data_IF_397845398737
#
_entry.id   IF_397845398737
#
_cell.length_a   1.000
_cell.length_b   1.000
_cell.length_c   1.000
_cell.angle_alpha   90.00
_cell.angle_beta   90.00
_cell.angle_gamma   90.00
#
_symmetry.space_group_name_H-M   'P 1'
#
loop_
_entity.id
_entity.type
_entity.pdbx_description
1 polymer ?
#
# COMPACT_ATOMS: atom_id res chain seq x y z
N UNK A 1 6.02 16.19 14.59
CA UNK A 1 5.83 14.87 14.16
C UNK A 1 6.75 14.46 13.17
N UNK A 2 6.65 12.78 13.13
CA UNK A 2 7.44 12.17 11.22
C UNK A 2 5.60 11.74 11.18
N UNK A 3 5.70 12.41 9.66
CA UNK A 3 4.39 11.58 9.12
C UNK A 3 4.87 9.74 9.04
N UNK A 4 3.75 9.31 8.95
CA UNK A 4 3.84 7.57 8.40
C UNK A 4 3.84 7.09 6.97
N UNK A 5 4.45 6.06 6.85
CA UNK A 5 4.34 5.86 4.97
C UNK A 5 4.30 4.28 4.91
N UNK A 6 2.66 3.97 3.94
CA UNK A 6 2.98 2.42 3.55
C UNK A 6 3.76 2.47 2.74
N UNK A 7 4.84 1.81 2.63
CA UNK A 7 5.32 1.89 1.33
C UNK A 7 5.50 0.37 0.58
N UNK A 8 4.72 0.33 -0.28
CA UNK A 8 4.22 -0.70 -1.22
C UNK A 8 4.54 -1.29 -2.26
N UNK A 9 5.32 -2.25 -2.82
CA UNK A 9 6.39 -2.68 -4.09
C UNK A 9 5.69 -4.32 -4.41
N UNK A 10 5.06 -3.96 -5.43
CA UNK A 10 4.49 -5.48 -5.98
C UNK A 10 5.19 -5.94 -6.97
N UNK A 11 5.67 -7.71 -6.71
CA UNK A 11 6.69 -8.21 -6.81
C UNK A 11 5.98 -9.26 -8.25
N UNK A 12 4.58 -8.86 -8.72
CA UNK A 12 3.87 -9.78 -9.51
C UNK A 12 2.51 -8.73 -9.90
N UNK A 13 1.71 -9.53 -10.98
CA UNK A 13 0.84 -8.68 -11.02
C UNK A 13 -0.44 -9.55 -10.72
N UNK A 14 -1.45 -8.80 -9.87
CA UNK A 14 -2.44 -9.56 -8.98
C UNK A 14 -3.80 -10.25 -10.37
N UNK A 15 -4.07 -10.92 -9.99
CA UNK A 15 -5.50 -11.03 -10.69
C UNK A 15 -6.46 -10.06 -10.48
N UNK A 16 -6.78 -9.55 -11.39
CA UNK A 16 -7.16 -8.15 -11.74
C UNK A 16 -8.23 -7.89 -10.71
N UNK A 17 -9.70 -8.67 -10.80
CA UNK A 17 -10.92 -8.69 -9.87
C UNK A 17 -10.72 -8.78 -8.87
N UNK A 18 -9.60 -9.60 -7.95
CA UNK A 18 -9.62 -9.76 -6.56
C UNK A 18 -8.43 -8.35 -6.38
N UNK A 19 -7.52 -7.69 -6.58
CA UNK A 19 -6.94 -6.54 -6.69
C UNK A 19 -8.46 -5.44 -6.67
N UNK A 20 -9.23 -5.24 -7.41
CA UNK A 20 -9.90 -4.48 -7.54
C UNK A 20 -10.77 -4.82 -6.73
N UNK A 21 -11.45 -5.43 -5.70
CA UNK A 21 -11.75 -5.78 -4.87
C UNK A 21 -11.15 -5.66 -3.30
N UNK A 22 -10.08 -5.40 -3.53
CA UNK A 22 -8.90 -5.16 -2.48
C UNK A 22 -9.08 -3.52 -2.46
N UNK A 23 -8.90 -3.02 -3.42
CA UNK A 23 -8.13 -1.41 -3.69
C UNK A 23 -9.77 -1.06 -3.08
N UNK A 24 -10.83 -1.34 -3.54
CA UNK A 24 -11.94 -0.62 -2.86
C UNK A 24 -12.26 -1.12 -1.30
N UNK A 25 -11.97 -2.27 -0.85
CA UNK A 25 -11.91 -2.48 0.40
C UNK A 25 -10.80 -1.24 1.32
N UNK A 26 -9.66 -1.36 0.89
CA UNK A 26 -8.50 -0.83 1.41
C UNK A 26 -8.81 0.86 1.10
N UNK A 27 -9.32 1.58 0.55
CA UNK A 27 -10.15 2.91 -0.04
C UNK A 27 -11.04 3.44 1.72
N UNK A 28 -11.29 2.18 2.17
CA UNK A 28 -12.35 2.50 3.37
C UNK A 28 -11.56 2.79 4.41
N UNK A 29 -10.39 1.94 4.68
CA UNK A 29 -9.50 1.91 5.89
C UNK A 29 -8.71 3.42 5.23
N UNK A 30 -8.24 3.88 4.22
CA UNK A 30 -7.76 4.91 4.23
C UNK A 30 -8.45 6.12 4.51
N UNK A 31 -9.65 6.65 4.00
CA UNK A 31 -10.27 7.32 4.71
C UNK A 31 -11.00 6.87 6.38
N UNK A 32 -10.69 6.29 7.02
CA UNK A 32 -10.94 6.05 8.55
C UNK A 32 -9.54 7.04 9.32
N UNK A 33 -8.62 6.40 8.41
CA UNK A 33 -7.66 6.73 8.86
C UNK A 33 -6.16 8.01 8.47
N UNK A 34 -7.04 8.34 7.39
CA UNK A 34 -6.61 9.55 6.80
C UNK A 34 -5.74 9.50 6.06
N UNK A 35 -5.61 8.39 5.26
CA UNK A 35 -4.68 8.11 4.19
C UNK A 35 -4.38 9.00 3.53
N UNK A 36 -3.44 9.02 2.73
CA UNK A 36 -3.57 9.52 0.94
C UNK A 36 -2.24 9.16 0.62
N UNK A 37 -3.01 8.57 -0.81
CA UNK A 37 -2.50 7.64 -1.98
C UNK A 37 -1.17 8.86 -2.30
N UNK A 38 -0.06 8.99 -2.46
CA UNK A 38 0.96 9.98 -2.66
C UNK A 38 1.56 9.42 -3.75
N UNK A 39 1.57 8.00 -4.50
CA UNK A 39 2.78 7.18 -5.45
C UNK A 39 1.46 6.39 -5.51
N UNK A 40 1.36 6.14 -6.92
CA UNK A 40 0.28 4.76 -7.44
C UNK A 40 0.58 4.89 -8.71
N UNK A 41 1.75 3.99 -9.69
CA UNK A 41 1.97 3.71 -10.32
C UNK A 41 2.80 2.54 -10.92
N UNK A 42 2.89 2.49 -11.98
CA UNK A 42 4.00 0.78 -12.81
C UNK A 42 5.55 1.42 -12.89
N UNK A 43 6.04 1.20 -12.17
CA UNK A 43 7.53 1.22 -12.77
C UNK A 43 7.78 1.26 -14.32
N UNK A 44 7.96 2.75 -14.67
CA UNK A 44 8.50 3.06 -16.24
C UNK A 44 9.81 3.14 -16.58
N UNK A 45 10.54 3.45 -15.66
CA UNK A 45 12.33 3.73 -15.42
C UNK A 45 13.08 2.80 -14.48
N UNK A 46 13.44 1.71 -14.60
CA UNK A 46 13.96 1.36 -13.54
C UNK A 46 15.76 0.70 -13.85
N UNK A 47 15.81 0.88 -12.31
CA UNK A 47 17.70 1.38 -12.16
C UNK A 47 18.37 0.58 -10.99
N UNK A 48 19.45 0.27 -11.20
CA UNK A 48 19.55 -1.03 -10.04
C UNK A 48 18.32 -2.07 -9.58
N UNK A 49 18.41 -2.71 -10.42
CA UNK A 49 17.75 -3.83 -10.06
C UNK A 49 15.61 -3.27 -10.07
N UNK A 50 15.34 -2.39 -10.43
CA UNK A 50 13.98 -1.69 -10.45
C UNK A 50 13.34 -2.68 -11.58
N UNK A 51 12.16 -3.33 -11.32
CA UNK A 51 11.55 -3.98 -11.82
C UNK A 51 10.17 -3.01 -12.72
N UNK A 52 10.48 -3.32 -14.11
CA UNK A 52 9.15 -2.51 -14.95
C UNK A 52 8.31 -3.16 -15.10
N UNK A 53 7.64 -2.30 -15.57
CA UNK A 53 5.84 -2.92 -15.17
C UNK A 53 5.41 -3.31 -13.91
N UNK A 54 5.93 -3.74 -13.09
CA UNK A 54 5.55 -3.67 -10.99
C UNK A 54 4.99 -2.24 -10.87
N UNK A 55 3.59 -2.46 -10.03
CA UNK A 55 3.12 -1.52 -9.17
C UNK A 55 3.78 -0.83 -8.23
N UNK A 56 4.16 0.26 -7.57
CA UNK A 56 4.71 0.62 -6.30
C UNK A 56 3.46 2.08 -5.88
N UNK A 57 3.12 1.24 -4.53
CA UNK A 57 2.24 2.31 -3.71
C UNK A 57 2.48 2.74 -2.93
N UNK A 58 2.24 4.12 -2.60
CA UNK A 58 2.79 4.94 -0.86
C UNK A 58 1.72 5.40 -0.50
N UNK A 59 1.68 5.50 0.36
CA UNK A 59 0.34 5.98 1.48
C UNK A 59 1.13 7.04 2.58
N UNK A 60 0.67 7.81 2.89
CA UNK A 60 1.28 9.10 3.97
C UNK A 60 -0.09 9.31 4.90
N UNK A 61 0.39 9.32 5.91
CA UNK A 61 -0.70 9.03 7.12
C UNK A 61 -0.31 10.20 8.18
N UNK A 62 -0.62 10.78 8.98
CA UNK A 62 -0.59 11.93 9.35
C UNK A 62 0.84 11.41 10.72
N UNK A 63 0.55 10.94 10.95
CA UNK A 63 1.48 9.86 11.95
C UNK A 63 2.62 8.51 11.72
N UNK A 64 4.05 8.18 11.88
CA UNK A 64 3.47 6.74 12.03
C UNK A 64 2.58 5.56 12.95
N UNK A 65 2.07 6.53 13.95
CA UNK A 65 1.40 5.73 14.60
C UNK A 65 -0.08 5.16 14.03
N UNK A 66 -0.20 6.36 13.78
CA UNK A 66 -1.58 6.34 12.17
C UNK A 66 -1.54 4.98 11.54
N UNK A 67 -0.18 5.26 10.70
CA UNK A 67 0.39 4.13 9.24
C UNK A 67 0.09 2.64 9.67
N UNK A 68 1.27 2.66 11.62
CA UNK A 68 0.75 1.31 12.21
C UNK A 68 -0.55 0.80 12.12
N UNK A 69 -0.73 1.74 12.95
CA UNK A 69 -2.99 1.07 13.05
C UNK A 69 -3.74 1.28 12.30
N UNK A 70 -3.69 2.00 11.13
CA UNK A 70 -4.35 1.84 9.67
C UNK A 70 -3.87 0.11 9.48
N UNK A 71 -3.19 -0.29 9.20
CA UNK A 71 -2.34 -1.73 8.53
C UNK A 71 -2.88 -2.50 9.55
N UNK A 72 -2.66 -2.67 10.73
CA UNK A 72 -3.56 -3.51 11.92
C UNK A 72 -4.95 -3.33 11.97
N UNK A 73 -5.84 -2.73 11.44
CA UNK A 73 -7.10 -2.36 11.35
C UNK A 73 -8.31 -3.48 11.34
N UNK A 74 -8.91 -3.62 11.52
CA UNK A 74 -9.73 -4.95 11.07
C UNK A 74 -10.11 -4.27 9.53
N UNK A 75 -10.38 -3.18 9.38
CA UNK A 75 -10.62 -3.00 7.80
C UNK A 75 -9.82 -3.17 7.09
N UNK A 76 -8.71 -3.23 7.19
CA UNK A 76 -7.83 -3.14 6.60
C UNK A 76 -7.14 -4.95 6.41
N UNK A 77 -6.96 -5.23 7.78
CA UNK A 77 -7.15 -6.66 7.23
C UNK A 77 -7.63 -7.71 6.78
N UNK A 78 -9.42 -6.91 6.71
CA UNK A 78 -10.32 -7.19 5.90
C UNK A 78 -10.00 -7.40 4.30
N UNK A 79 -9.47 -6.03 4.06
CA UNK A 79 -9.05 -5.63 2.75
C UNK A 79 -8.28 -6.63 2.12
N UNK A 80 -7.30 -7.21 2.95
CA UNK A 80 -5.96 -7.76 2.35
C UNK A 80 -6.24 -9.82 2.31
N UNK A 81 -7.72 -9.80 2.76
CA UNK A 81 -8.61 -11.18 2.39
C UNK A 81 -9.00 -10.96 0.59
N UNK A 82 -8.91 -10.24 0.52
CA UNK A 82 -9.61 -10.57 -0.47
C UNK A 82 -8.79 -10.16 -1.98
N UNK A 83 -7.57 -10.35 -1.49
CA UNK A 83 -6.08 -10.45 -2.49
C UNK A 83 -6.23 -11.75 -2.44
N UNK A 84 -6.91 -12.51 -1.49
CA UNK A 84 -6.58 -14.55 -1.76
C UNK A 84 -5.37 -14.98 -2.23
N UNK A 85 -4.31 -14.24 -1.44
CA UNK A 85 -2.75 -14.66 -2.07
C UNK A 85 -2.61 -14.59 -3.45
N UNK A 86 -3.45 -14.04 -3.94
CA UNK A 86 -2.57 -13.64 -5.38
C UNK A 86 -1.77 -12.49 -5.73
N UNK A 87 -1.46 -11.42 -5.14
CA UNK A 87 -0.26 -10.61 -5.02
C UNK A 87 1.13 -11.34 -4.07
N UNK A 88 1.91 -11.00 -4.35
CA UNK A 88 3.49 -11.08 -3.59
C UNK A 88 3.78 -9.37 -3.64
N UNK A 89 4.48 -8.83 -2.67
CA UNK A 89 4.74 -7.47 -2.52
C UNK A 89 5.76 -7.38 -1.36
N UNK A 90 6.53 -6.41 -1.16
CA UNK A 90 7.18 -5.80 -0.20
C UNK A 90 6.42 -5.08 0.33
N UNK A 91 6.32 -5.02 1.57
CA UNK A 91 5.17 -4.00 2.47
C UNK A 91 5.71 -3.15 3.74
N UNK A 92 6.30 -2.12 3.92
CA UNK A 92 7.08 -1.14 4.86
C UNK A 92 5.90 -0.44 5.71
N UNK A 93 5.81 -0.07 6.47
CA UNK A 93 5.76 0.89 7.32
C UNK A 93 7.54 1.54 8.02
N UNK A 94 7.38 3.07 7.37
CA UNK A 94 8.46 4.07 7.46
C UNK A 94 8.11 5.02 8.22
N UNK A 95 8.77 5.81 8.95
CA UNK A 95 8.47 7.41 9.29
C UNK A 95 9.09 7.93 8.19
N UNK A 96 8.47 8.98 7.87
CA UNK A 96 9.04 10.29 7.20
C UNK A 96 10.35 11.05 7.60
N UNK A 97 11.14 11.08 6.88
CA UNK A 97 11.84 12.12 7.31
C UNK A 97 11.72 13.87 7.38
N UNK A 98 12.04 14.05 8.76
CA UNK A 98 12.14 15.33 9.90
C UNK A 98 12.78 16.13 8.99
#
# INVERSE_FOLDING_TARGET
MAKGYWIATQNNIPEPNKYSAYAKAAKVTLNEFNGKIVIAGSTETGIENGLIGLRTVIVEFDTYESALAAYNSASYQKAIMELDGTLKRDFRIIRGAD
#
